data_IF_803652846018
#
_entry.id   IF_803652846018
#
_cell.length_a   1.000
_cell.length_b   1.000
_cell.length_c   1.000
_cell.angle_alpha   90.00
_cell.angle_beta   90.00
_cell.angle_gamma   90.00
#
_symmetry.space_group_name_H-M   'P 1'
#
loop_
_entity.id
_entity.type
_entity.pdbx_description
1 polymer ?
#
# COMPACT_ATOMS: atom_id res chain seq x y z
N UNK A 1 -24.69 10.47 -0.17
CA UNK A 1 -25.20 11.35 1.17
C UNK A 1 -26.69 11.56 0.88
N UNK A 2 -27.72 11.74 0.08
CA UNK A 2 -29.20 11.38 0.14
C UNK A 2 -29.55 10.00 0.73
N UNK A 3 -29.23 9.16 -0.02
CA UNK A 3 -29.26 7.86 0.01
C UNK A 3 -29.26 7.69 1.62
N UNK A 4 -27.98 8.03 2.44
CA UNK A 4 -28.06 8.10 3.54
C UNK A 4 -28.48 8.37 4.64
N UNK A 5 -29.78 9.63 4.41
CA UNK A 5 -30.55 10.37 4.95
C UNK A 5 -31.67 9.78 5.00
N UNK A 6 -31.82 8.83 4.12
CA UNK A 6 -33.10 8.07 3.74
C UNK A 6 -33.39 6.69 3.75
N UNK A 7 -34.57 6.29 4.37
CA UNK A 7 -35.05 4.74 4.20
C UNK A 7 -35.66 4.53 3.14
N UNK A 8 -35.14 3.59 2.40
CA UNK A 8 -35.71 3.05 0.81
C UNK A 8 -36.53 1.91 1.68
N UNK A 9 -37.58 1.73 0.81
CA UNK A 9 -38.50 0.71 1.26
C UNK A 9 -39.29 0.39 -0.24
N UNK A 10 -39.11 -1.00 -0.51
CA UNK A 10 -39.52 -1.32 -2.11
C UNK A 10 -40.77 -1.91 -1.39
N UNK A 11 -41.83 -0.99 -2.48
CA UNK A 11 -43.50 -1.26 -1.92
C UNK A 11 -44.12 -1.69 -3.65
N UNK A 12 -45.13 -2.07 -3.77
CA UNK A 12 -45.91 -2.61 -4.91
C UNK A 12 -45.87 -1.47 -5.83
N UNK A 13 -45.99 -0.36 -5.41
CA UNK A 13 -46.23 1.13 -5.81
C UNK A 13 -44.82 1.45 -6.42
N UNK A 14 -43.81 1.08 -6.46
CA UNK A 14 -42.34 1.60 -6.38
C UNK A 14 -42.01 1.75 -5.17
N UNK A 15 -40.60 2.65 -4.71
CA UNK A 15 -39.89 3.33 -4.36
C UNK A 15 -40.02 4.30 -3.45
N UNK A 16 -40.20 4.13 -2.17
CA UNK A 16 -40.37 5.14 -1.39
C UNK A 16 -39.64 5.37 -0.45
N UNK A 17 -38.82 6.90 -0.81
CA UNK A 17 -37.72 7.34 0.22
C UNK A 17 -38.40 7.85 1.48
N UNK A 18 -38.61 7.96 2.88
CA UNK A 18 -38.53 8.55 3.62
C UNK A 18 -37.69 9.04 4.67
N UNK A 19 -37.32 10.21 4.45
CA UNK A 19 -36.11 10.98 4.99
C UNK A 19 -35.99 10.70 6.74
N UNK A 20 -35.12 9.95 7.31
CA UNK A 20 -34.54 9.21 8.68
C UNK A 20 -34.17 10.24 9.20
N UNK A 21 -33.08 11.14 8.58
CA UNK A 21 -31.87 11.86 9.00
C UNK A 21 -31.39 11.09 9.91
N UNK A 22 -30.07 11.07 10.77
CA UNK A 22 -28.79 10.59 11.79
C UNK A 22 -29.48 9.70 11.84
N UNK A 23 -30.41 8.96 11.83
CA UNK A 23 -30.68 7.12 12.50
C UNK A 23 -30.36 5.98 11.86
N UNK A 24 -30.14 6.08 10.73
CA UNK A 24 -29.44 5.12 10.02
C UNK A 24 -27.80 5.35 10.31
N UNK A 25 -27.40 6.35 10.72
CA UNK A 25 -26.03 6.07 11.65
C UNK A 25 -25.83 5.42 12.81
N UNK A 26 -26.79 6.27 13.56
CA UNK A 26 -26.76 5.83 14.87
C UNK A 26 -27.25 4.22 15.52
N UNK A 27 -27.99 3.87 14.11
CA UNK A 27 -28.95 2.26 13.13
C UNK A 27 -27.60 1.41 13.41
N UNK A 28 -26.77 1.93 12.43
CA UNK A 28 -25.34 1.17 12.42
C UNK A 28 -24.69 0.99 13.64
N UNK A 29 -24.25 2.66 14.25
CA UNK A 29 -23.10 2.46 15.79
C UNK A 29 -23.83 1.77 16.78
N UNK A 30 -24.87 1.52 17.49
CA UNK A 30 -25.57 1.42 17.87
C UNK A 30 -26.13 -0.61 18.13
N UNK A 31 -26.82 -0.61 16.20
CA UNK A 31 -27.13 -1.86 16.44
C UNK A 31 -26.58 -3.04 15.56
N UNK A 32 -25.66 -2.60 15.03
CA UNK A 32 -24.66 -3.12 14.34
C UNK A 32 -22.76 -3.79 15.43
N UNK A 33 -23.30 -4.87 15.78
CA UNK A 33 -22.02 -5.33 16.39
C UNK A 33 -20.52 -5.48 15.93
N UNK A 34 -21.22 -6.16 14.14
CA UNK A 34 -20.15 -6.31 13.75
C UNK A 34 -19.84 -5.00 12.60
N UNK A 35 -20.30 -3.66 12.45
CA UNK A 35 -19.40 -2.69 12.15
C UNK A 35 -18.32 -2.19 12.92
N UNK A 36 -18.57 -2.02 14.02
CA UNK A 36 -17.49 -1.53 14.94
C UNK A 36 -16.18 -2.40 15.19
N UNK A 37 -16.76 -3.78 15.41
CA UNK A 37 -15.00 -4.91 15.26
C UNK A 37 -14.30 -4.69 14.26
N UNK A 38 -15.37 -4.74 12.64
CA UNK A 38 -14.71 -4.56 11.41
C UNK A 38 -14.19 -3.57 11.49
N UNK A 39 -14.70 -2.05 11.70
CA UNK A 39 -14.20 -1.11 11.63
C UNK A 39 -12.50 -0.84 12.65
N UNK A 40 -12.84 -1.56 13.91
CA UNK A 40 -11.51 -1.64 15.03
C UNK A 40 -10.82 -2.10 14.22
N UNK A 41 -11.14 -3.11 13.55
CA UNK A 41 -9.68 -4.42 13.11
C UNK A 41 -9.30 -3.21 11.76
N UNK A 42 -10.07 -2.99 10.63
CA UNK A 42 -9.52 -2.38 9.69
C UNK A 42 -8.73 -1.32 10.34
N UNK A 43 -9.08 -0.25 11.22
CA UNK A 43 -8.02 0.94 11.78
C UNK A 43 -6.62 -0.13 12.57
N UNK A 44 -6.59 -0.72 13.26
CA UNK A 44 -5.35 -1.68 13.94
C UNK A 44 -4.57 -2.21 12.41
N UNK A 45 -5.41 -3.05 11.34
CA UNK A 45 -4.56 -3.12 10.49
C UNK A 45 -3.98 -1.98 9.47
N UNK A 46 -4.63 -1.02 9.48
CA UNK A 46 -4.08 0.06 8.44
C UNK A 46 -3.15 0.53 9.31
N UNK A 47 -3.30 1.03 10.42
CA UNK A 47 -2.47 1.42 11.43
C UNK A 47 -0.76 0.79 11.54
N UNK A 48 -1.25 -0.28 11.15
CA UNK A 48 0.15 -1.15 11.02
C UNK A 48 0.78 -1.42 9.69
N UNK A 49 0.22 -0.97 8.94
CA UNK A 49 0.58 -1.25 7.90
C UNK A 49 1.02 -0.28 7.23
N UNK A 50 0.35 0.70 6.99
CA UNK A 50 0.79 2.23 6.73
C UNK A 50 2.50 2.39 6.98
N UNK A 51 2.57 2.18 8.43
CA UNK A 51 4.20 2.46 8.33
C UNK A 51 4.99 1.20 7.39
N UNK A 52 4.46 0.50 7.79
CA UNK A 52 5.54 -0.95 6.84
C UNK A 52 5.52 -0.59 5.29
N UNK A 53 4.73 -0.01 4.57
CA UNK A 53 4.23 0.15 3.65
C UNK A 53 5.35 1.50 3.55
N UNK A 54 5.24 2.43 3.98
CA UNK A 54 6.09 3.85 3.86
C UNK A 54 7.34 3.47 3.54
N UNK A 55 8.00 3.35 4.98
CA UNK A 55 9.28 2.79 5.21
C UNK A 55 9.86 1.82 4.02
N UNK A 56 9.27 0.69 3.96
CA UNK A 56 9.84 -0.30 2.56
C UNK A 56 9.63 0.29 1.32
N UNK A 57 8.98 1.44 1.52
CA UNK A 57 8.92 2.49 -0.13
C UNK A 57 10.00 3.04 0.14
N UNK A 58 10.36 4.04 1.13
CA UNK A 58 11.46 4.66 1.21
C UNK A 58 12.66 3.79 1.09
N UNK A 59 13.01 2.72 1.66
CA UNK A 59 14.36 2.19 2.05
C UNK A 59 14.79 1.57 0.26
N UNK A 60 13.59 1.29 -0.52
CA UNK A 60 13.35 0.55 -2.38
C UNK A 60 13.93 1.92 -2.86
N UNK A 61 13.12 3.38 -2.51
CA UNK A 61 13.93 4.32 -2.96
C UNK A 61 15.06 4.88 -3.30
N UNK A 62 15.12 4.56 -1.52
CA UNK A 62 16.65 5.27 -1.36
C UNK A 62 18.32 3.66 -2.09
N UNK A 63 17.53 2.97 -2.35
CA UNK A 63 18.46 1.68 -3.47
C UNK A 63 18.30 2.41 -4.55
N UNK A 64 17.23 2.06 -5.32
CA UNK A 64 17.11 2.80 -6.63
C UNK A 64 17.86 4.49 -6.55
N UNK A 65 17.65 4.70 -5.74
CA UNK A 65 18.21 6.31 -5.95
C UNK A 65 19.80 6.06 -6.07
N UNK A 66 20.61 5.07 -5.59
CA UNK A 66 21.99 5.24 -5.59
C UNK A 66 22.18 5.22 -7.16
N UNK A 67 23.80 5.08 -7.30
CA UNK A 67 24.34 5.10 -9.10
C UNK A 67 24.90 3.70 -9.05
N UNK A 68 22.97 2.47 -9.57
CA UNK A 68 23.37 1.48 -9.83
C UNK A 68 23.60 1.02 -11.11
N UNK A 69 24.30 0.12 -11.50
CA UNK A 69 24.17 -0.41 -13.20
C UNK A 69 22.59 -0.89 -13.08
N UNK A 70 21.59 -0.54 -14.59
CA UNK A 70 20.67 -1.12 -14.75
C UNK A 70 19.29 -0.05 -13.85
N UNK A 71 19.44 1.17 -12.99
CA UNK A 71 18.50 1.49 -12.78
C UNK A 71 17.35 1.87 -13.38
N UNK A 72 17.09 1.90 -14.55
CA UNK A 72 15.76 1.81 -15.48
C UNK A 72 15.14 0.50 -15.15
N UNK A 73 16.09 -0.66 -15.18
CA UNK A 73 15.32 -2.17 -15.31
C UNK A 73 14.27 -2.20 -14.20
N UNK A 74 15.16 -1.87 -12.80
CA UNK A 74 14.42 -1.59 -11.34
C UNK A 74 13.25 -0.77 -11.41
N UNK A 75 13.55 0.05 -12.33
CA UNK A 75 12.47 1.05 -12.11
C UNK A 75 11.18 0.67 -12.91
N UNK A 76 11.58 -0.16 -13.92
CA UNK A 76 10.08 -0.87 -15.19
C UNK A 76 9.93 -1.95 -14.13
N UNK A 77 10.55 -2.26 -12.99
CA UNK A 77 9.86 -4.00 -12.41
C UNK A 77 9.21 -3.19 -11.24
N UNK A 78 9.34 -2.44 -10.48
CA UNK A 78 8.71 -1.48 -9.53
C UNK A 78 7.14 -1.00 -9.83
N UNK A 79 7.22 -0.36 -11.14
CA UNK A 79 6.35 0.15 -11.86
C UNK A 79 5.23 -0.67 -12.39
N UNK A 80 5.43 -1.77 -12.60
CA UNK A 80 4.87 -3.07 -13.39
C UNK A 80 3.54 -3.17 -12.88
N UNK A 81 3.48 -2.91 -11.29
CA UNK A 81 2.35 -3.57 -10.74
C UNK A 81 1.29 -2.34 -10.88
N UNK A 82 2.15 -1.13 -10.45
CA UNK A 82 1.35 0.55 -10.73
C UNK A 82 0.31 0.29 -11.61
N UNK A 83 0.84 -0.52 -13.51
CA UNK A 83 0.24 0.20 -14.58
C UNK A 83 -0.67 -1.02 -14.86
N UNK A 84 -0.53 -2.45 -13.92
CA UNK A 84 -1.32 -3.53 -14.04
C UNK A 84 -2.53 -3.22 -13.22
N UNK A 85 -2.14 -2.34 -11.88
CA UNK A 85 -3.40 -2.28 -11.20
C UNK A 85 -4.04 -0.89 -11.83
N UNK A 86 -4.13 -0.35 -12.73
CA UNK A 86 -4.85 0.81 -13.04
C UNK A 86 -5.72 -0.04 -13.95
N UNK A 87 -7.34 0.70 -13.53
CA UNK A 87 -8.52 0.15 -13.68
C UNK A 87 -8.58 -0.39 -15.06
N UNK A 88 -8.51 0.29 -16.15
CA UNK A 88 -8.62 -0.12 -17.47
C UNK A 88 -8.07 -1.93 -17.62
N UNK A 89 -6.53 -2.12 -16.92
CA UNK A 89 -6.22 -3.75 -17.19
C UNK A 89 -6.79 -4.60 -16.31
N UNK A 90 -7.40 -3.78 -15.28
CA UNK A 90 -7.88 -4.77 -14.47
C UNK A 90 -9.36 -5.40 -14.73
N UNK A 91 -10.33 -4.22 -15.40
CA UNK A 91 -11.23 -4.62 -16.11
C UNK A 91 -11.27 -5.77 -17.06
N UNK A 92 -10.38 -5.30 -17.87
CA UNK A 92 -10.12 -6.61 -18.67
C UNK A 92 -9.41 -7.80 -18.41
N UNK A 93 -8.92 -7.53 -17.43
CA UNK A 93 -8.61 -9.11 -16.61
C UNK A 93 -9.38 -9.58 -16.01
N UNK A 94 -9.93 -8.80 -15.27
CA UNK A 94 -11.91 -9.54 -14.56
C UNK A 94 -12.43 -9.93 -15.49
N UNK A 95 -12.88 -9.22 -16.95
CA UNK A 95 -13.61 -10.09 -17.99
C UNK A 95 -13.24 -11.38 -18.87
N UNK A 96 -11.57 -11.46 -19.08
CA UNK A 96 -11.21 -12.71 -19.32
C UNK A 96 -10.78 -13.63 -18.13
N UNK A 97 -11.42 -13.48 -17.11
CA UNK A 97 -11.52 -14.64 -15.69
C UNK A 97 -10.55 -14.41 -15.44
N UNK A 98 -9.02 -13.82 -15.55
CA UNK A 98 -7.37 -13.59 -14.98
C UNK A 98 -7.64 -12.53 -14.06
N UNK A 99 -8.74 -12.44 -12.78
CA UNK A 99 -8.70 -11.73 -11.96
C UNK A 99 -8.41 -12.18 -10.46
N UNK A 100 -8.30 -13.50 -10.48
CA UNK A 100 -7.04 -14.29 -9.75
C UNK A 100 -6.04 -13.35 -9.97
N UNK A 101 -5.37 -12.39 -10.00
CA UNK A 101 -3.67 -12.04 -9.12
C UNK A 101 -3.38 -13.37 -9.42
N UNK A 102 -2.28 -14.31 -9.82
CA UNK A 102 -1.90 -15.30 -9.81
C UNK A 102 -0.98 -14.96 -7.95
N UNK A 103 -2.01 -14.86 -7.27
CA UNK A 103 -1.31 -14.96 -5.76
C UNK A 103 -0.78 -16.28 -6.39
N UNK A 104 0.78 -15.80 -5.96
CA UNK A 104 1.74 -17.00 -6.34
C UNK A 104 1.16 -18.06 -5.63
N UNK A 105 0.59 -18.92 -6.43
CA UNK A 105 -0.20 -20.48 -5.94
C UNK A 105 0.76 -20.99 -4.70
N UNK A 106 0.54 -20.35 -3.21
CA UNK A 106 0.65 -20.77 -1.89
C UNK A 106 1.43 -22.62 -2.32
N UNK A 107 0.52 -22.74 -2.79
CA UNK A 107 0.73 -24.43 -2.78
C UNK A 107 2.15 -24.61 -3.46
N UNK A 108 2.26 -23.79 -5.17
CA UNK A 108 3.62 -23.58 -6.10
C UNK A 108 5.27 -23.76 -5.17
N UNK A 109 4.74 -22.75 -4.44
CA UNK A 109 6.11 -22.41 -3.35
C UNK A 109 6.06 -23.02 -1.92
N UNK A 110 4.96 -23.61 -1.66
CA UNK A 110 4.93 -24.43 -0.42
C UNK A 110 5.65 -25.82 -1.06
N UNK A 111 5.24 -26.17 -1.65
CA UNK A 111 5.28 -27.77 -2.42
C UNK A 111 6.93 -27.51 -3.12
N UNK A 112 7.71 -27.05 -3.95
CA UNK A 112 9.22 -26.43 -3.91
C UNK A 112 9.68 -26.38 -2.44
N UNK A 113 9.25 -25.69 -1.81
CA UNK A 113 9.86 -25.36 -0.29
C UNK A 113 9.74 -26.24 0.47
N UNK A 114 8.75 -27.16 0.57
CA UNK A 114 8.80 -28.60 1.24
C UNK A 114 9.54 -29.68 1.17
N UNK A 115 10.38 -29.62 -0.20
CA UNK A 115 10.98 -30.30 -0.89
C UNK A 115 12.31 -30.48 -0.14
N UNK A 116 12.81 -29.19 0.22
CA UNK A 116 13.80 -29.08 0.80
C UNK A 116 13.81 -28.65 2.43
N UNK A 117 12.97 -27.56 2.83
CA UNK A 117 12.82 -27.75 4.33
C UNK A 117 11.70 -27.89 5.02
N UNK A 118 12.10 -28.38 6.49
CA UNK A 118 10.82 -28.81 7.04
C UNK A 118 9.36 -27.95 7.07
N UNK A 119 8.32 -28.46 6.49
CA UNK A 119 6.98 -27.71 6.79
C UNK A 119 6.55 -26.45 7.32
N UNK A 120 6.53 -26.43 8.58
CA UNK A 120 6.95 -25.04 9.45
C UNK A 120 7.71 -23.89 8.91
N UNK A 121 8.78 -24.03 8.11
CA UNK A 121 9.65 -23.24 7.58
C UNK A 121 9.25 -22.51 6.56
N UNK A 122 9.12 -24.08 5.81
CA UNK A 122 8.25 -23.55 4.08
C UNK A 122 7.32 -22.73 4.56
N UNK A 123 6.18 -22.99 5.57
CA UNK A 123 4.75 -21.97 5.43
C UNK A 123 5.46 -20.40 6.22
N UNK A 124 6.31 -20.48 7.29
CA UNK A 124 6.86 -18.88 7.30
C UNK A 124 8.09 -18.47 6.11
N UNK A 125 8.28 -18.82 5.56
CA UNK A 125 8.87 -18.46 4.20
C UNK A 125 7.74 -18.05 2.84
N UNK A 126 6.81 -19.10 2.73
CA UNK A 126 5.90 -18.50 2.11
C UNK A 126 5.09 -16.89 2.20
N UNK A 127 4.48 -17.29 3.43
CA UNK A 127 3.42 -16.19 4.08
C UNK A 127 4.76 -14.78 3.84
N UNK A 128 5.81 -15.05 4.45
CA UNK A 128 6.68 -13.42 4.14
C UNK A 128 6.75 -13.11 2.98
N UNK A 129 6.90 -13.93 2.04
CA UNK A 129 7.20 -13.90 0.17
C UNK A 129 5.15 -13.14 -0.05
N UNK A 130 4.32 -14.09 0.39
CA UNK A 130 3.24 -12.98 -0.13
C UNK A 130 3.08 -12.02 0.41
N UNK A 131 3.19 -11.87 1.61
CA UNK A 131 3.52 -10.21 2.54
C UNK A 131 4.00 -9.54 1.91
N UNK A 132 5.38 -9.77 1.61
CA UNK A 132 6.52 -8.83 0.56
C UNK A 132 5.66 -8.51 -1.03
N UNK A 133 5.13 -9.53 -1.42
CA UNK A 133 4.43 -9.16 -2.97
C UNK A 133 3.47 -7.96 -2.32
N UNK A 134 2.50 -8.51 -1.48
CA UNK A 134 1.44 -7.68 -1.68
C UNK A 134 2.08 -6.17 -1.16
N UNK A 135 3.17 -5.96 -0.38
CA UNK A 135 3.88 -4.88 0.02
C UNK A 135 4.29 -4.00 -1.39
N UNK A 136 5.16 -4.79 -2.06
CA UNK A 136 5.58 -4.07 -3.26
C UNK A 136 3.98 -3.78 -4.40
N UNK A 137 3.27 -4.56 -4.25
CA UNK A 137 2.24 -4.13 -5.01
C UNK A 137 1.56 -2.71 -4.70
N UNK A 138 1.29 -2.66 -3.40
CA UNK A 138 0.94 -1.35 -2.71
C UNK A 138 2.03 -0.18 -2.72
N UNK A 139 3.32 -0.36 -2.76
CA UNK A 139 4.37 0.66 -2.34
C UNK A 139 5.11 1.08 -4.06
N UNK A 140 4.21 0.63 -4.87
CA UNK A 140 5.08 1.00 -6.27
C UNK A 140 4.49 2.64 -6.56
N UNK A 141 3.72 3.20 -5.97
CA UNK A 141 3.50 4.79 -6.26
C UNK A 141 4.06 5.40 -5.16
N UNK A 142 4.63 4.81 -4.26
CA UNK A 142 5.16 5.39 -3.02
C UNK A 142 6.38 5.55 -3.18
N UNK A 143 7.28 4.49 -3.70
CA UNK A 143 8.43 4.26 -4.35
C UNK A 143 8.99 5.77 -5.22
N UNK A 144 7.77 5.64 -6.33
CA UNK A 144 7.72 6.59 -7.22
C UNK A 144 8.04 8.20 -6.82
N UNK A 145 7.33 8.78 -5.84
CA UNK A 145 7.15 9.53 -5.19
C UNK A 145 8.51 9.82 -4.69
N UNK A 146 8.96 8.57 -3.45
CA UNK A 146 10.34 9.32 -3.09
C UNK A 146 11.16 9.49 -3.51
N UNK A 147 11.62 8.35 -4.93
CA UNK A 147 12.58 8.79 -6.03
C UNK A 147 12.74 10.44 -6.67
N UNK A 148 11.20 10.40 -6.77
CA UNK A 148 10.74 12.15 -7.36
C UNK A 148 11.81 12.79 -6.93
N UNK A 149 11.69 12.86 -5.82
CA UNK A 149 12.08 13.68 -3.79
C UNK A 149 13.17 13.78 -3.81
N UNK A 150 14.10 12.05 -3.30
CA UNK A 150 15.40 12.18 -3.68
C UNK A 150 15.87 12.81 -4.50
N UNK A 151 15.85 12.56 -5.86
CA UNK A 151 16.47 13.57 -6.72
C UNK A 151 16.45 14.86 -6.59
N UNK A 152 15.59 15.16 -6.47
CA UNK A 152 15.33 16.79 -5.83
C UNK A 152 16.78 17.51 -5.04
N UNK A 153 17.08 16.58 -4.06
CA UNK A 153 17.61 17.07 -3.25
C UNK A 153 19.69 17.40 -3.43
N UNK A 154 19.95 18.29 -3.19
CA UNK A 154 21.29 18.96 -4.05
C UNK A 154 22.30 18.04 -3.88
N UNK A 155 22.84 17.84 -4.86
CA UNK A 155 23.94 16.47 -4.20
C UNK A 155 25.43 17.17 -3.66
N UNK A 156 25.41 18.26 -3.65
CA UNK A 156 26.75 19.28 -3.18
C UNK A 156 25.96 19.37 -1.41
N UNK A 157 24.55 19.41 -0.64
CA UNK A 157 24.57 18.80 0.46
C UNK A 157 25.25 17.92 1.11
N UNK A 158 25.39 16.79 0.31
CA UNK A 158 26.27 15.56 0.36
C UNK A 158 27.70 15.39 0.79
N UNK A 159 27.84 16.53 -0.10
CA UNK A 159 29.21 16.95 -0.79
C UNK A 159 30.15 17.11 0.52
N UNK A 160 29.55 18.60 0.74
CA UNK A 160 29.99 19.19 1.98
C UNK A 160 29.71 18.83 3.38
N UNK A 161 28.82 17.87 3.64
CA UNK A 161 28.56 16.98 4.76
C UNK A 161 30.09 15.91 4.52
N UNK A 162 29.97 15.33 3.32
CA UNK A 162 31.12 14.19 3.42
C UNK A 162 32.69 14.97 4.20
N UNK A 163 33.25 16.59 3.73
CA UNK A 163 34.14 17.36 3.81
C UNK A 163 34.44 17.28 4.78
N UNK A 164 33.24 17.86 6.15
CA UNK A 164 33.14 18.00 7.36
C UNK A 164 33.06 16.36 8.67
N UNK A 165 33.47 15.31 7.45
CA UNK A 165 33.17 14.54 8.07
C UNK A 165 32.27 13.55 8.35
N UNK A 166 31.07 13.82 7.91
CA UNK A 166 29.60 13.09 8.23
C UNK A 166 29.66 11.84 7.51
N UNK A 167 29.16 10.54 8.36
CA UNK A 167 28.76 9.27 8.22
C UNK A 167 27.60 9.35 7.34
N UNK A 168 27.30 8.37 6.24
CA UNK A 168 26.00 7.85 5.65
C UNK A 168 24.69 8.45 6.39
N UNK A 169 25.04 7.72 7.95
CA UNK A 169 23.66 7.77 8.53
C UNK A 169 23.31 9.24 8.92
N UNK A 170 24.57 9.74 9.29
CA UNK A 170 24.08 11.13 9.99
C UNK A 170 23.87 12.24 8.49
N UNK A 171 24.15 11.74 7.26
CA UNK A 171 23.48 12.78 5.84
C UNK A 171 22.21 12.14 5.41
N UNK A 172 21.49 10.82 5.94
CA UNK A 172 20.15 10.61 5.98
C UNK A 172 19.52 11.20 7.16
N UNK A 173 19.72 11.05 8.36
CA UNK A 173 18.75 12.27 9.34
C UNK A 173 19.32 13.52 9.15
N UNK A 174 20.07 13.67 8.88
CA UNK A 174 20.20 15.83 8.65
C UNK A 174 19.98 16.20 7.64
N UNK A 175 20.04 15.39 6.60
CA UNK A 175 19.80 15.92 5.15
C UNK A 175 18.47 15.38 4.51
N UNK A 176 18.82 14.28 4.32
CA UNK A 176 17.77 13.30 3.87
C UNK A 176 15.94 13.33 4.12
N UNK A 177 16.23 12.81 5.34
CA UNK A 177 14.88 12.65 5.87
C UNK A 177 14.54 14.17 6.67
N UNK A 178 15.04 15.29 7.12
CA UNK A 178 14.12 16.68 6.78
C UNK A 178 13.47 17.16 5.88
N UNK A 179 14.36 16.93 4.49
CA UNK A 179 14.28 16.86 3.03
C UNK A 179 12.54 16.44 2.22
N UNK A 180 12.52 14.94 3.01
CA UNK A 180 11.60 13.75 2.51
C UNK A 180 10.33 14.16 3.64
N UNK A 181 10.89 14.56 4.57
CA UNK A 181 9.42 14.54 5.83
C UNK A 181 8.14 15.20 5.31
N UNK A 182 8.21 16.47 4.62
CA UNK A 182 6.40 16.29 3.79
C UNK A 182 5.72 15.44 3.05
N UNK A 183 6.77 14.87 1.94
CA UNK A 183 6.23 13.71 1.48
C UNK A 183 6.39 12.63 2.18
N UNK A 184 6.78 11.97 3.19
CA UNK A 184 6.32 11.06 3.92
C UNK A 184 5.03 11.57 4.48
N UNK A 185 4.25 12.05 4.69
CA UNK A 185 3.01 12.53 5.15
C UNK A 185 1.92 12.04 3.55
N UNK A 186 2.41 12.95 2.64
CA UNK A 186 1.93 12.80 1.18
C UNK A 186 1.65 10.89 1.17
N UNK A 187 2.53 10.40 1.37
CA UNK A 187 2.65 9.08 0.99
C UNK A 187 1.74 8.05 1.84
N UNK A 188 1.56 8.82 2.91
CA UNK A 188 0.49 8.09 4.02
C UNK A 188 -0.07 8.28 3.90
N UNK A 189 -0.79 9.45 3.51
CA UNK A 189 -2.32 9.75 3.25
C UNK A 189 -2.35 9.10 2.29
N UNK A 190 -1.85 8.98 0.91
CA UNK A 190 -1.99 8.05 -0.38
C UNK A 190 -1.92 6.72 0.01
N UNK A 191 -1.59 5.69 0.69
CA UNK A 191 -1.26 4.56 1.43
C UNK A 191 -2.65 4.08 1.89
N UNK A 192 -2.95 5.49 3.23
CA UNK A 192 -4.13 4.84 3.59
C UNK A 192 -5.29 4.93 2.89
N UNK A 193 -5.55 6.21 1.56
CA UNK A 193 -6.65 6.15 0.80
C UNK A 193 -6.60 4.86 -0.12
N UNK A 194 -5.58 4.34 -0.36
CA UNK A 194 -5.25 3.12 -1.16
C UNK A 194 -5.58 1.90 -0.75
N UNK A 195 -5.79 1.69 0.70
CA UNK A 195 -6.39 0.45 1.89
C UNK A 195 -7.31 0.68 1.90
N UNK A 196 -7.97 1.65 2.23
CA UNK A 196 -9.62 2.10 2.53
C UNK A 196 -10.26 1.75 1.35
N UNK A 197 -9.75 2.28 0.17
CA UNK A 197 -10.65 1.61 -1.28
C UNK A 197 -10.42 -0.01 -1.79
N UNK A 198 -9.40 -0.68 -1.15
CA UNK A 198 -9.17 -2.07 -1.26
C UNK A 198 -9.72 -2.80 -0.41
N UNK A 199 -10.65 -2.29 0.61
CA UNK A 199 -11.25 -3.08 1.73
C UNK A 199 -12.57 -3.31 1.14
#
# INVERSE_FOLDING_TARGET
ITFSLNSMRITPVGLQFRFVGVNNFLDVWLKDMFFVQELLQFLLNTALRVPVIVVFALIIAMLLNQKIKFRGIFRTIFFLPVIVASGPVMDQLIEQGAATIPMVNEGIIIGVLTQIFPMWFARVISDLFSQIIIILWYSGVQILIFIAVLQKIDPHLYEAAKIDGGSAWECFWKITLPTIKPFILVNCIYTLVTLANSS
#
